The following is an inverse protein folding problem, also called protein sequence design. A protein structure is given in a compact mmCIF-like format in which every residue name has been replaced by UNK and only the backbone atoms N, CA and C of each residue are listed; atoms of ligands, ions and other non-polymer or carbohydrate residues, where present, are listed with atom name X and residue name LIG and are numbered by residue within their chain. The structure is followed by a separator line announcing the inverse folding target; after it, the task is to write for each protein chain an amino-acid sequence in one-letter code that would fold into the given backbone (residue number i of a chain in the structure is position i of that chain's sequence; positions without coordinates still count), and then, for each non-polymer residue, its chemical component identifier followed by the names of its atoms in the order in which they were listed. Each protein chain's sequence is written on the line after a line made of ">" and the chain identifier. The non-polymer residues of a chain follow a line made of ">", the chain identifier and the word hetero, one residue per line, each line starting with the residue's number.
data_IF_390516003094
#
_entry.id   IF_390516003094
#
_cell.length_a   1.000
_cell.length_b   1.000
_cell.length_c   1.000
_cell.angle_alpha   90.00
_cell.angle_beta   90.00
_cell.angle_gamma   90.00
#
_symmetry.space_group_name_H-M   'P 1'
#
loop_
_entity.id
_entity.type
_entity.pdbx_description
1 polymer ?
#
# COMPACT_ATOMS: atom_id res chain seq x y z
N UNK A 1 -13.60 1.42 -23.90
CA UNK A 1 -14.25 0.40 -24.61
C UNK A 1 -14.03 -0.51 -24.36
N UNK A 2 -12.95 -1.94 -23.67
CA UNK A 2 -12.86 -3.37 -23.55
C UNK A 2 -13.66 -3.76 -22.39
N UNK A 3 -13.77 -2.86 -21.03
CA UNK A 3 -14.26 -3.14 -19.83
C UNK A 3 -15.64 -2.64 -19.79
N UNK A 4 -16.23 -1.54 -20.36
CA UNK A 4 -17.70 -1.31 -20.35
C UNK A 4 -18.09 -2.37 -21.48
N UNK A 5 -17.57 -3.35 -22.76
CA UNK A 5 -17.90 -3.87 -23.35
C UNK A 5 -17.96 -5.49 -22.88
N UNK A 6 -16.85 -5.71 -22.05
CA UNK A 6 -17.38 -7.11 -21.26
C UNK A 6 -18.23 -6.72 -20.13
N UNK A 7 -18.42 -5.78 -19.20
CA UNK A 7 -19.27 -5.42 -18.80
C UNK A 7 -21.12 -6.00 -19.24
N UNK A 8 -21.13 -5.17 -20.50
CA UNK A 8 -21.83 -5.66 -21.24
C UNK A 8 -22.55 -6.75 -20.89
N UNK A 9 -21.18 -7.71 -21.86
CA UNK A 9 -21.37 -8.94 -22.39
C UNK A 9 -21.95 -9.75 -21.04
N UNK A 10 -21.20 -10.12 -20.21
CA UNK A 10 -21.35 -10.83 -19.02
C UNK A 10 -22.05 -10.06 -17.96
N UNK A 11 -22.26 -8.85 -17.32
CA UNK A 11 -22.57 -7.98 -16.24
C UNK A 11 -21.65 -8.06 -15.88
N UNK A 12 -21.73 -6.58 -14.82
CA UNK A 12 -20.75 -6.09 -13.90
C UNK A 12 -20.78 -7.56 -12.52
N UNK A 13 -18.99 -8.25 -12.47
CA UNK A 13 -19.67 -8.77 -11.48
C UNK A 13 -20.49 -8.02 -9.85
N UNK A 14 -21.10 -8.65 -9.52
CA UNK A 14 -21.54 -7.73 -7.71
C UNK A 14 -20.55 -7.48 -7.36
N UNK A 15 -19.31 -7.72 -7.02
CA UNK A 15 -18.24 -7.21 -6.11
C UNK A 15 -17.09 -7.20 -6.69
N UNK A 16 -15.93 -6.65 -6.66
CA UNK A 16 -14.74 -6.57 -7.28
C UNK A 16 -13.66 -6.50 -5.78
N UNK A 17 -13.03 -7.52 -5.93
CA UNK A 17 -12.01 -6.93 -4.55
C UNK A 17 -10.60 -7.49 -5.40
N UNK A 18 -9.75 -6.43 -4.59
CA UNK A 18 -8.09 -6.56 -4.94
C UNK A 18 -7.10 -6.91 -3.98
N UNK A 19 -6.48 -8.34 -3.85
CA UNK A 19 -5.34 -8.68 -3.10
C UNK A 19 -4.08 -8.68 -4.21
N UNK A 20 -3.42 -7.83 -3.44
CA UNK A 20 -1.99 -6.93 -4.20
C UNK A 20 -0.78 -7.30 -3.25
N UNK A 21 0.38 -7.77 -3.74
CA UNK A 21 1.66 -8.02 -3.22
C UNK A 21 2.98 -6.99 -3.40
N UNK A 22 3.40 -6.00 -2.84
CA UNK A 22 4.92 -5.05 -3.26
C UNK A 22 4.16 -4.47 -4.42
N UNK A 23 5.43 -3.87 -5.18
CA UNK A 23 4.66 -2.95 -6.38
C UNK A 23 2.79 -3.09 -6.60
N UNK A 24 2.89 -4.37 -6.85
CA UNK A 24 1.22 -4.63 -7.63
C UNK A 24 0.07 -3.84 -6.85
N UNK A 25 0.42 -3.35 -5.13
CA UNK A 25 -0.48 -2.68 -4.80
C UNK A 25 -0.31 -1.13 -5.51
N UNK A 26 0.76 -0.70 -6.31
CA UNK A 26 0.42 0.40 -6.59
C UNK A 26 -0.14 0.26 -8.34
N UNK A 27 0.15 -0.20 -9.06
CA UNK A 27 -0.61 -0.68 -9.65
C UNK A 27 -2.29 -1.38 -9.82
N UNK A 28 -2.63 -2.15 -8.34
CA UNK A 28 -4.09 -1.08 -8.49
C UNK A 28 -4.45 -0.16 -8.14
N UNK A 29 -3.99 0.80 -7.33
CA UNK A 29 -4.30 2.13 -6.82
C UNK A 29 -4.03 2.57 -8.42
N UNK A 30 -3.28 2.32 -9.34
CA UNK A 30 -3.54 3.25 -10.57
C UNK A 30 -4.28 3.11 -11.50
N UNK A 31 -4.78 1.30 -11.18
CA UNK A 31 -5.89 0.71 -12.29
C UNK A 31 -7.35 1.92 -11.81
N UNK A 32 -7.63 2.66 -10.37
CA UNK A 32 -8.80 2.83 -9.60
C UNK A 32 -8.97 4.23 -10.61
N UNK A 33 -8.08 4.96 -11.08
CA UNK A 33 -7.46 6.08 -11.95
C UNK A 33 -7.88 5.62 -13.82
N UNK A 34 -7.81 4.12 -13.80
CA UNK A 34 -7.92 4.12 -15.32
C UNK A 34 -9.46 4.34 -15.82
N UNK A 35 -9.78 5.13 -16.73
CA UNK A 35 -11.42 5.16 -17.34
C UNK A 35 -12.05 3.85 -17.22
N UNK A 36 -11.33 2.54 -17.95
CA UNK A 36 -12.06 1.77 -17.67
C UNK A 36 -12.19 1.17 -16.26
N UNK A 37 -11.99 1.24 -15.75
CA UNK A 37 -12.49 1.16 -13.75
C UNK A 37 -13.72 1.57 -13.90
N UNK A 38 -13.91 2.97 -14.29
CA UNK A 38 -15.22 3.45 -14.04
C UNK A 38 -16.89 3.08 -13.56
N UNK A 39 -17.01 1.98 -14.33
CA UNK A 39 -18.56 1.13 -14.49
C UNK A 39 -17.80 -0.34 -13.25
N UNK A 40 -16.91 0.13 -12.39
CA UNK A 40 -16.79 -1.14 -11.54
C UNK A 40 -16.36 -0.39 -9.76
N UNK A 41 -16.36 0.48 -10.32
CA UNK A 41 -15.81 2.00 -8.78
C UNK A 41 -16.92 1.58 -7.35
N UNK A 42 -17.93 1.54 -8.08
CA UNK A 42 -19.33 1.73 -7.33
C UNK A 42 -18.93 0.19 -6.51
N UNK A 43 -18.80 -0.89 -6.97
CA UNK A 43 -18.50 -2.79 -6.56
C UNK A 43 -17.26 -3.00 -5.82
N UNK A 44 -16.38 -1.68 -5.73
CA UNK A 44 -15.24 -2.48 -5.10
C UNK A 44 -15.76 -2.51 -3.32
N UNK A 45 -14.99 -4.25 -3.20
CA UNK A 45 -15.42 -4.28 -1.89
C UNK A 45 -13.95 -4.36 -1.02
N UNK A 46 -13.04 -5.39 -1.27
CA UNK A 46 -12.44 -5.25 -0.41
C UNK A 46 -10.91 -5.30 -1.17
N UNK A 47 -9.72 -4.38 -0.78
CA UNK A 47 -8.87 -3.90 -0.64
C UNK A 47 -7.24 -4.59 0.01
N UNK A 48 -6.93 -5.27 -0.27
CA UNK A 48 -5.75 -6.41 0.72
C UNK A 48 -4.04 -6.14 0.30
N UNK A 49 -3.77 -4.98 0.97
CA UNK A 49 -2.37 -4.38 0.84
C UNK A 49 -1.77 -5.23 1.27
N UNK A 50 -0.41 -6.36 0.75
CA UNK A 50 0.56 -6.74 1.32
C UNK A 50 1.69 -6.11 0.92
N UNK A 51 2.66 -5.66 2.15
CA UNK A 51 3.65 -5.05 1.74
C UNK A 51 3.82 -4.17 0.80
N UNK A 52 2.79 -3.01 0.62
CA UNK A 52 2.39 -2.16 -0.19
C UNK A 52 3.11 -1.09 0.11
N UNK A 53 4.55 -0.11 -1.01
CA UNK A 53 5.22 1.18 -1.07
C UNK A 53 4.35 1.79 -0.90
N UNK A 54 3.19 2.19 -0.42
CA UNK A 54 2.04 3.05 -0.43
C UNK A 54 2.37 4.80 -0.93
N UNK A 55 3.79 5.33 0.25
CA UNK A 55 4.91 5.72 0.06
C UNK A 55 5.72 6.31 -0.32
N UNK A 56 5.96 5.09 -0.97
CA UNK A 56 7.17 4.57 -2.31
C UNK A 56 8.16 4.81 -1.03
N UNK A 57 9.61 4.62 -1.47
CA UNK A 57 10.69 4.17 -0.70
C UNK A 57 11.61 5.52 -0.46
N UNK A 58 11.69 5.57 1.33
CA UNK A 58 12.94 6.53 1.43
C UNK A 58 13.92 6.10 1.64
N UNK A 59 14.69 5.57 0.36
CA UNK A 59 16.16 5.24 0.74
C UNK A 59 16.70 5.35 -0.74
N UNK A 60 16.43 6.64 -1.23
CA UNK A 60 17.39 7.11 -2.58
C UNK A 60 17.24 8.25 -3.19
N UNK A 61 18.19 9.24 -2.50
CA UNK A 61 18.71 10.41 -2.86
C UNK A 61 17.43 11.70 -2.15
N UNK A 62 17.78 12.21 -1.37
CA UNK A 62 19.23 12.91 -0.81
C UNK A 62 20.11 12.68 0.07
N UNK A 63 20.77 11.32 -0.20
CA UNK A 63 22.06 11.20 0.78
C UNK A 63 23.51 12.13 -0.03
N UNK A 64 23.24 12.55 -1.36
CA UNK A 64 24.25 12.90 -2.01
C UNK A 64 24.97 14.47 -2.08
N UNK A 65 23.89 15.34 -1.65
CA UNK A 65 23.85 16.58 -1.84
C UNK A 65 24.56 18.19 -0.93
N UNK A 66 24.02 16.98 0.19
CA UNK A 66 24.01 18.37 1.79
C UNK A 66 24.45 17.04 2.98
N UNK A 67 24.90 16.14 3.27
CA UNK A 67 25.67 15.46 4.08
C UNK A 67 26.78 15.63 4.36
N UNK A 68 27.23 16.24 4.95
CA UNK A 68 28.55 16.12 5.96
C UNK A 68 29.29 14.95 6.15
N UNK A 69 30.33 15.09 5.48
CA UNK A 69 31.74 13.57 5.87
C UNK A 69 31.47 12.67 6.76
N UNK A 70 31.56 13.20 7.96
CA UNK A 70 31.65 12.97 9.24
C UNK A 70 29.67 11.95 9.69
N UNK A 71 28.68 12.23 9.05
CA UNK A 71 27.64 11.57 9.15
C UNK A 71 27.60 10.49 8.14
N UNK A 72 27.89 10.18 7.45
CA UNK A 72 28.30 8.75 6.29
C UNK A 72 28.96 7.75 7.52
N UNK A 73 29.50 8.17 8.51
CA UNK A 73 30.17 6.81 9.17
C UNK A 73 29.15 6.76 10.62
N UNK A 74 27.77 7.53 10.47
CA UNK A 74 27.19 6.79 11.72
C UNK A 74 25.44 6.36 11.11
N UNK A 75 25.11 6.24 10.30
CA UNK A 75 24.43 5.60 9.32
C UNK A 75 24.68 3.93 8.81
N UNK A 76 24.07 3.26 10.23
CA UNK A 76 25.00 1.92 10.62
C UNK A 76 24.88 1.09 9.16
N UNK A 77 25.95 0.22 9.22
CA UNK A 77 26.08 -0.87 8.35
C UNK A 77 24.37 -1.60 8.16
N UNK A 78 23.71 -1.38 7.18
CA UNK A 78 23.25 -2.43 6.40
C UNK A 78 23.62 -2.34 5.06
N UNK A 79 24.94 -2.81 4.54
CA UNK A 79 25.11 -3.26 3.43
C UNK A 79 24.37 -4.23 2.50
N UNK A 80 22.91 -4.85 3.39
CA UNK A 80 21.83 -5.87 2.84
C UNK A 80 20.62 -4.63 1.93
N UNK A 81 20.65 -3.64 2.52
CA UNK A 81 19.90 -2.71 2.54
C UNK A 81 19.60 -1.65 0.94
N UNK A 82 21.25 -1.78 0.72
CA UNK A 82 21.69 -0.95 -0.53
C UNK A 82 22.00 -1.90 -1.28
N UNK A 83 22.22 -3.03 -0.82
CA UNK A 83 22.47 -4.72 -1.59
C UNK A 83 21.29 -4.74 -2.25
N UNK A 84 20.26 -5.08 -1.61
CA UNK A 84 18.85 -5.41 -1.92
C UNK A 84 18.19 -4.74 -3.24
N UNK A 85 18.36 -2.56 -3.01
CA UNK A 85 18.26 -1.85 -3.84
C UNK A 85 18.51 -2.18 -4.83
N UNK A 86 20.34 -2.38 -4.57
CA UNK A 86 21.47 -2.48 -5.78
C UNK A 86 20.93 -4.07 -6.54
N UNK A 87 20.35 -4.91 -6.43
CA UNK A 87 20.23 -5.67 -7.31
C UNK A 87 18.67 -5.96 -7.83
N UNK A 88 17.66 -4.53 -7.21
CA UNK A 88 16.58 -4.57 -8.09
C UNK A 88 16.33 -3.54 -8.90
N UNK A 89 18.01 -2.63 -8.77
CA UNK A 89 18.32 -1.97 -9.63
C UNK A 89 19.15 -2.61 -11.23
N UNK A 90 19.78 -3.95 -10.68
CA UNK A 90 20.54 -4.84 -11.50
C UNK A 90 19.79 -5.45 -12.76
N UNK A 91 18.17 -5.70 -12.02
CA UNK A 91 17.67 -6.64 -12.79
C UNK A 91 16.67 -5.63 -14.07
N UNK A 92 16.89 -4.21 -13.57
CA UNK A 92 16.27 -3.37 -15.09
C UNK A 92 16.36 -1.51 -14.25
N UNK A 93 17.53 -0.88 -14.54
CA UNK A 93 18.04 0.41 -13.88
C UNK A 93 16.80 1.35 -14.68
N UNK A 94 16.28 0.71 -16.06
CA UNK A 94 15.44 1.55 -16.86
C UNK A 94 13.78 1.81 -16.50
N UNK A 95 13.58 0.44 -15.43
CA UNK A 95 12.49 0.18 -15.01
C UNK A 95 11.53 1.66 -15.02
N UNK A 96 10.55 2.03 -15.84
CA UNK A 96 9.86 3.55 -15.21
C UNK A 96 9.44 3.47 -13.82
N UNK A 97 8.64 2.28 -13.06
CA UNK A 97 8.31 2.38 -11.96
C UNK A 97 8.98 2.46 -10.21
N UNK A 98 10.35 2.17 -10.95
CA UNK A 98 11.26 2.65 -10.22
C UNK A 98 11.78 3.62 -10.27
N UNK A 99 12.09 4.75 -11.28
CA UNK A 99 11.80 5.66 -10.65
C UNK A 99 10.66 6.65 -10.29
N UNK A 100 9.36 5.97 -10.30
CA UNK A 100 8.26 6.66 -9.76
C UNK A 100 8.26 6.17 -8.25
N UNK A 101 8.28 5.05 -7.86
CA UNK A 101 8.59 4.58 -6.79
C UNK A 101 9.67 5.25 -5.87
N UNK A 102 10.51 6.37 -6.44
CA UNK A 102 12.08 6.77 -5.85
C UNK A 102 11.80 7.78 -6.04
N UNK A 103 10.45 8.70 -6.79
CA UNK A 103 10.74 10.19 -6.85
C UNK A 103 11.40 10.45 -7.19
N UNK A 104 12.13 10.02 -8.84
CA UNK A 104 12.81 10.50 -9.29
C UNK A 104 12.65 10.62 -11.08
N UNK A 105 11.07 10.30 -11.18
CA UNK A 105 10.47 10.80 -12.45
C UNK A 105 10.05 11.87 -13.25
N UNK A 106 10.33 12.86 -12.02
CA UNK A 106 10.16 14.29 -12.17
C UNK A 106 10.82 15.20 -11.27
N UNK A 107 11.76 16.74 -11.32
CA UNK A 107 12.24 17.31 -10.86
C UNK A 107 11.64 18.16 -9.26
N UNK A 108 10.52 18.17 -9.30
CA UNK A 108 9.77 18.43 -7.97
C UNK A 108 8.80 17.06 -7.49
N UNK A 109 8.98 17.12 -6.26
CA UNK A 109 8.04 16.04 -5.60
C UNK A 109 6.59 15.83 -5.67
N UNK A 110 6.16 17.36 -5.99
CA UNK A 110 4.60 17.54 -6.53
C UNK A 110 4.23 17.15 -7.86
N UNK A 111 5.14 16.94 -8.25
CA UNK A 111 4.88 16.74 -10.12
C UNK A 111 4.88 15.17 -10.18
N UNK A 112 5.86 14.25 -8.99
CA UNK A 112 5.81 12.99 -9.29
C UNK A 112 5.04 12.24 -9.30
N UNK A 113 4.81 11.20 -10.06
CA UNK A 113 3.79 10.15 -10.13
C UNK A 113 2.90 9.61 -9.54
N UNK A 114 3.90 8.92 -7.98
CA UNK A 114 3.22 8.58 -6.78
C UNK A 114 2.63 9.85 -6.29
N UNK A 115 3.50 10.65 -6.08
CA UNK A 115 2.66 11.95 -5.17
C UNK A 115 1.14 11.97 -5.90
N UNK A 116 1.24 12.39 -7.04
CA UNK A 116 -0.17 12.99 -7.95
C UNK A 116 -0.63 11.52 -7.50
N UNK A 117 -0.56 10.26 -7.38
CA UNK A 117 -1.38 9.02 -7.14
C UNK A 117 -2.17 9.13 -6.06
N UNK A 118 -1.66 9.47 -4.97
CA UNK A 118 -1.65 10.18 -3.51
C UNK A 118 -2.95 10.58 -3.52
N UNK A 119 -2.90 11.92 -4.41
CA UNK A 119 -3.86 13.00 -4.23
C UNK A 119 -4.76 12.49 -5.25
N UNK A 120 -5.02 11.88 -5.89
CA UNK A 120 -6.09 11.23 -6.81
C UNK A 120 -7.36 11.25 -6.22
N UNK A 121 -8.30 11.56 -6.84
CA UNK A 121 -9.88 11.41 -6.36
C UNK A 121 -10.17 9.89 -6.05
N UNK A 122 -9.84 9.00 -6.65
CA UNK A 122 -10.05 7.77 -6.47
C UNK A 122 -9.20 6.79 -5.60
N UNK A 123 -9.57 7.05 -4.46
CA UNK A 123 -8.39 6.21 -3.76
C UNK A 123 -9.35 5.20 -2.80
N UNK A 124 -8.54 4.79 -1.98
CA UNK A 124 -8.96 3.56 -0.73
C UNK A 124 -10.35 3.85 -0.18
N UNK A 125 -10.79 5.12 -0.28
CA UNK A 125 -12.30 5.50 0.41
C UNK A 125 -13.36 4.62 -0.50
N UNK A 126 -12.66 4.23 -1.58
CA UNK A 126 -14.22 3.38 -2.78
C UNK A 126 -14.27 2.21 -1.93
N UNK A 127 -13.22 1.33 -1.57
CA UNK A 127 -13.64 0.39 -0.75
C UNK A 127 -14.26 0.36 0.40
N UNK A 128 -15.20 -1.03 0.00
CA UNK A 128 -15.72 -1.34 1.81
C UNK A 128 -15.15 -1.82 2.54
N UNK A 129 -13.83 -2.32 2.77
CA UNK A 129 -12.57 -3.03 3.46
C UNK A 129 -11.11 -2.53 3.14
N UNK A 130 -10.86 -1.98 3.64
CA UNK A 130 -9.20 -2.09 3.51
C UNK A 130 -8.24 -2.46 4.25
N UNK A 131 -7.41 -3.16 4.20
CA UNK A 131 -6.68 -4.54 4.97
C UNK A 131 -4.85 -3.94 4.46
N UNK A 132 -4.41 -2.86 5.18
CA UNK A 132 -3.04 -3.06 5.04
C UNK A 132 -2.32 -4.13 6.02
N UNK A 133 -1.42 -4.73 5.55
CA UNK A 133 -0.27 -6.10 5.92
C UNK A 133 0.60 -5.26 5.44
N UNK A 134 1.53 -5.61 6.94
CA UNK A 134 3.19 -5.30 6.74
C UNK A 134 3.69 -6.66 7.75
N UNK A 135 5.08 -6.51 7.39
CA UNK A 135 6.11 -7.12 8.27
C UNK A 135 7.15 -6.39 9.28
N UNK A 136 7.27 -6.35 10.12
CA UNK A 136 8.45 -5.88 10.47
C UNK A 136 9.73 -6.16 10.11
N UNK A 137 9.85 -7.29 9.40
CA UNK A 137 10.87 -7.91 9.15
C UNK A 137 12.00 -7.89 7.80
N UNK A 138 10.24 -7.21 6.69
CA UNK A 138 10.43 -6.74 5.74
C UNK A 138 11.55 -5.75 5.54
N UNK A 139 12.42 -5.84 5.17
CA UNK A 139 13.29 -4.69 4.36
C UNK A 139 13.56 -3.97 3.33
N UNK A 140 12.64 -4.66 2.35
CA UNK A 140 12.18 -3.96 1.27
C UNK A 140 11.14 -2.69 1.10
N UNK A 141 9.93 -3.11 1.66
CA UNK A 141 8.99 -2.46 2.16
C UNK A 141 9.28 -1.53 3.56
N UNK A 142 9.19 -0.44 3.34
CA UNK A 142 9.37 0.23 5.25
C UNK A 142 7.81 -0.09 5.47
N UNK A 143 7.87 -0.32 6.76
CA UNK A 143 6.51 -0.66 7.56
C UNK A 143 5.60 0.82 7.82
N UNK A 144 6.12 1.93 7.59
CA UNK A 144 5.47 3.31 7.44
C UNK A 144 4.59 3.18 6.46
N UNK A 145 5.20 3.24 5.22
CA UNK A 145 4.81 3.19 3.74
C UNK A 145 3.34 1.95 3.04
N UNK A 146 4.05 0.37 4.43
CA UNK A 146 2.98 -0.46 3.96
C UNK A 146 1.98 -0.23 4.90
N UNK A 147 1.66 0.49 6.12
CA UNK A 147 0.92 0.54 6.57
C UNK A 147 0.30 1.83 6.59
N UNK A 148 0.33 2.97 5.38
CA UNK A 148 0.06 4.40 6.00
C UNK A 148 0.19 5.14 7.12
N UNK A 149 1.27 4.63 8.40
CA UNK A 149 1.09 4.76 9.46
C UNK A 149 2.82 5.74 9.52
N UNK A 150 2.79 6.73 9.88
CA UNK A 150 3.87 7.64 10.17
C UNK A 150 4.33 7.71 11.57
N UNK A 151 3.28 7.30 12.42
CA UNK A 151 4.31 6.98 13.57
C UNK A 151 5.06 6.27 14.20
N UNK A 152 6.69 6.76 14.88
CA UNK A 152 7.35 6.45 15.17
C UNK A 152 8.90 6.39 14.07
N UNK A 153 8.18 7.58 12.46
CA UNK A 153 8.55 7.40 11.75
C UNK A 153 9.85 8.73 11.46
N UNK A 154 11.07 8.74 11.60
CA UNK A 154 11.60 9.96 11.70
C UNK A 154 12.52 9.79 10.18
N UNK A 155 11.86 10.88 9.45
CA UNK A 155 12.64 11.80 8.69
C UNK A 155 13.17 12.76 9.25
N UNK A 156 14.23 13.55 9.39
CA UNK A 156 14.77 14.84 9.53
C UNK A 156 13.70 15.87 9.41
N UNK A 157 13.06 16.33 10.74
CA UNK A 157 12.44 17.57 10.29
C UNK A 157 12.61 18.43 9.56
N UNK A 158 11.88 18.77 8.79
CA UNK A 158 12.42 20.36 7.41
C UNK A 158 12.37 19.62 6.35
N UNK A 159 12.69 18.90 5.93
CA UNK A 159 13.18 17.92 4.56
C UNK A 159 11.82 18.50 4.38
N UNK A 160 11.82 18.28 2.52
CA UNK A 160 10.96 18.45 1.16
C UNK A 160 10.37 17.21 1.71
N UNK A 161 11.41 16.36 1.45
CA UNK A 161 10.23 14.30 1.64
C UNK A 161 9.79 13.99 2.44
N UNK A 162 10.08 14.47 4.17
CA UNK A 162 8.95 14.41 4.70
C UNK A 162 7.86 15.04 4.73
N UNK A 163 7.57 16.31 4.51
CA UNK A 163 6.71 17.31 4.35
C UNK A 163 5.69 16.09 3.08
N UNK A 164 6.62 15.78 2.33
CA UNK A 164 5.27 15.09 0.81
C UNK A 164 4.92 13.77 1.92
N UNK A 165 5.88 13.32 2.45
CA UNK A 165 5.22 11.57 2.60
C UNK A 165 4.26 11.85 3.63
N UNK A 166 4.23 13.07 4.15
CA UNK A 166 3.03 13.52 5.50
C UNK A 166 2.15 13.83 4.75
N UNK A 167 1.97 14.46 3.77
CA UNK A 167 0.69 14.69 2.94
C UNK A 167 0.80 13.69 1.88
N UNK A 168 1.32 12.95 1.47
CA UNK A 168 0.80 11.50 0.86
C UNK A 168 0.22 10.86 1.55
N UNK A 169 0.15 10.39 2.72
CA UNK A 169 -0.57 9.95 3.72
C UNK A 169 -1.55 10.50 4.13
N UNK A 170 -1.68 11.39 4.54
CA UNK A 170 -3.29 12.47 4.81
C UNK A 170 -4.05 12.32 3.69
N UNK A 171 -3.35 12.73 2.47
CA UNK A 171 -4.74 12.72 0.79
C UNK A 171 -5.03 10.80 1.24
N UNK A 172 -4.34 9.98 1.18
CA UNK A 172 -4.52 8.43 1.32
C UNK A 172 -5.75 8.16 2.22
N UNK A 173 -5.12 8.69 3.22
CA UNK A 173 -6.15 8.17 4.56
C UNK A 173 -7.25 9.28 5.38
N UNK A 174 -7.13 10.34 4.98
CA UNK A 174 -8.21 10.90 5.23
C UNK A 174 -9.65 11.16 4.91
N UNK A 175 -9.84 10.27 3.50
CA UNK A 175 -11.33 10.24 2.97
C UNK A 175 -11.29 8.63 3.54
N UNK A 176 -10.44 7.91 3.63
CA UNK A 176 -11.33 6.27 4.82
C UNK A 176 -11.93 6.49 6.10
N UNK A 177 -10.77 7.58 6.71
CA UNK A 177 -11.19 7.37 8.16
C UNK A 177 -12.09 8.33 8.39
N UNK A 178 -12.46 9.47 7.55
CA UNK A 178 -13.68 10.30 7.64
C UNK A 178 -15.30 9.54 6.78
N UNK A 179 -15.05 8.47 6.20
CA UNK A 179 -16.15 7.55 5.90
C UNK A 179 -16.25 6.53 6.99
N UNK A 180 -15.06 6.34 7.56
CA UNK A 180 -14.88 5.34 9.05
C UNK A 180 -15.98 5.86 10.08
N UNK A 181 -15.42 7.36 10.61
CA UNK A 181 -15.75 8.45 11.78
C UNK A 181 -17.38 8.78 11.21
N UNK A 182 -17.49 9.03 10.04
CA UNK A 182 -19.37 9.25 10.05
C UNK A 182 -20.20 8.42 10.11
N UNK A 183 -20.02 7.13 9.93
CA UNK A 183 -20.92 5.62 9.82
C UNK A 183 -21.37 5.89 12.11
N UNK A 184 -19.85 5.99 12.25
CA UNK A 184 -20.05 6.22 13.97
C UNK A 184 -20.94 6.59 14.67
N UNK A 185 -20.72 8.11 13.71
CA UNK A 185 -21.44 9.09 14.49
C UNK A 185 -23.01 9.26 14.10
N UNK A 186 -23.28 8.18 13.31
CA UNK A 186 -25.37 8.05 12.70
C UNK A 186 -25.72 8.97 11.77
N UNK A 187 -23.98 9.92 11.17
CA UNK A 187 -24.95 10.79 10.32
C UNK A 187 -24.95 10.55 9.17
N UNK A 188 -24.92 8.88 8.74
CA UNK A 188 -25.52 8.29 7.47
C UNK A 188 -26.70 7.43 8.37
N UNK A 189 -28.08 7.94 8.71
CA UNK A 189 -28.80 7.27 9.45
C UNK A 189 -29.16 5.52 9.68
N UNK A 190 -29.48 4.86 10.60
CA UNK A 190 -29.82 3.46 10.76
C UNK A 190 -30.94 3.12 9.60
N UNK A 191 -31.03 2.37 8.54
CA UNK A 191 -32.23 2.05 8.22
C UNK A 191 -32.62 0.81 9.04
N UNK A 192 -33.48 0.78 10.16
CA UNK A 192 -34.54 0.37 10.90
C UNK A 192 -34.05 -1.45 10.75
N UNK A 193 -33.54 -2.03 11.92
CA UNK A 193 -34.14 -3.53 12.25
C UNK A 193 -34.33 -4.13 11.32
N UNK A 194 -33.36 -5.31 10.91
CA UNK A 194 -33.51 -6.52 10.04
C UNK A 194 -32.07 -6.90 9.31
N UNK A 195 -31.49 -8.15 9.38
CA UNK A 195 -30.80 -8.72 8.44
C UNK A 195 -30.55 -8.24 6.69
N UNK A 196 -30.56 -7.03 6.55
CA UNK A 196 -30.36 -6.44 4.78
C UNK A 196 -29.04 -6.34 4.89
N UNK A 197 -27.87 -7.44 4.90
CA UNK A 197 -26.80 -7.72 4.18
C UNK A 197 -27.18 -7.48 2.31
N UNK A 198 -28.12 -6.30 1.60
CA UNK A 198 -28.14 -6.37 0.24
C UNK A 198 -29.10 -5.10 0.04
N UNK A 199 -29.01 -4.06 0.83
CA UNK A 199 -29.26 -2.77 -0.22
C UNK A 199 -28.42 -2.29 -1.07
N UNK A 200 -28.44 -2.29 -2.37
CA UNK A 200 -28.14 -1.73 -3.02
C UNK A 200 -28.25 -0.25 -3.17
N UNK A 201 -27.48 0.62 -2.90
CA UNK A 201 -27.23 1.87 -2.27
C UNK A 201 -27.70 2.70 -1.14
N UNK A 202 -27.33 1.91 0.12
CA UNK A 202 -26.99 2.31 1.05
C UNK A 202 -26.05 3.09 1.67
N UNK A 203 -25.52 4.09 2.42
CA UNK A 203 -23.97 4.38 2.88
C UNK A 203 -22.89 3.24 3.36
N UNK A 204 -22.31 3.01 2.35
CA UNK A 204 -21.46 2.25 2.78
C UNK A 204 -20.26 1.88 3.79
N UNK A 205 -20.32 1.68 4.43
CA UNK A 205 -18.85 1.43 5.61
C UNK A 205 -17.63 1.19 5.11
N UNK A 206 -16.71 1.98 5.25
CA UNK A 206 -15.36 1.59 5.36
C UNK A 206 -14.75 1.26 6.28
N UNK A 207 -13.93 0.06 6.62
CA UNK A 207 -13.25 -0.65 7.58
C UNK A 207 -12.04 -0.25 7.12
N UNK A 208 -11.31 0.11 7.91
CA UNK A 208 -9.29 -0.21 8.06
C UNK A 208 -9.23 -0.66 9.00
N UNK A 209 -8.30 -1.88 8.80
CA UNK A 209 -7.50 -2.48 9.31
C UNK A 209 -6.11 -2.80 9.21
N UNK A 210 -5.24 -2.52 10.12
CA UNK A 210 -3.82 -2.89 9.72
C UNK A 210 -3.43 -3.94 10.70
N UNK A 211 -2.43 -4.92 9.86
CA UNK A 211 -2.18 -6.34 10.41
C UNK A 211 -0.50 -6.19 9.96
N UNK A 212 0.28 -6.87 11.01
CA UNK A 212 1.66 -7.02 11.11
C UNK A 212 1.91 -8.42 11.41
N UNK A 213 2.84 -8.77 10.37
CA UNK A 213 2.55 -10.40 10.47
C UNK A 213 4.38 -10.66 10.67
N UNK A 214 4.65 -11.65 11.59
CA UNK A 214 5.88 -12.14 12.28
C UNK A 214 6.03 -13.28 11.61
N UNK A 215 7.03 -13.45 11.15
CA UNK A 215 7.05 -14.91 10.45
C UNK A 215 8.44 -15.12 11.36
N UNK A 216 8.53 -16.90 11.90
CA UNK A 216 9.14 -17.58 12.47
C UNK A 216 10.33 -17.67 12.06
N UNK A 217 11.41 -17.26 12.81
CA UNK A 217 12.99 -18.02 12.28
C UNK A 217 13.09 -18.99 12.50
N UNK A 218 12.58 -19.98 10.97
CA UNK A 218 13.12 -21.36 11.17
C UNK A 218 14.68 -21.67 11.44
N UNK A 219 14.97 -22.16 12.04
CA UNK A 219 16.38 -22.33 12.51
C UNK A 219 17.45 -22.83 11.77
N UNK A 220 18.65 -22.52 11.19
CA UNK A 220 20.63 -23.36 10.84
C UNK A 220 20.83 -22.61 9.97
N UNK A 221 20.81 -21.32 9.00
CA UNK A 221 21.84 -21.15 8.28
C UNK A 221 21.42 -19.45 7.76
N UNK A 222 22.57 -19.24 7.51
CA UNK A 222 22.41 -17.85 6.55
C UNK A 222 21.91 -17.98 5.46
N UNK A 223 20.57 -17.99 5.36
CA UNK A 223 19.53 -17.34 3.96
C UNK A 223 20.08 -16.44 3.46
N UNK A 224 20.19 -16.22 2.00
CA UNK A 224 20.79 -15.50 1.04
C UNK A 224 19.53 -14.59 1.55
N UNK A 225 18.02 -14.52 1.24
CA UNK A 225 17.04 -13.88 1.33
C UNK A 225 16.66 -12.96 2.54
N UNK A 226 17.24 -14.03 3.92
CA UNK A 226 17.30 -13.13 5.00
C UNK A 226 18.10 -12.30 5.05
N UNK A 227 19.66 -12.49 4.70
CA UNK A 227 20.97 -11.73 4.54
C UNK A 227 20.34 -10.49 4.01
N UNK A 228 19.59 -10.16 2.38
CA UNK A 228 19.25 -9.51 1.87
C UNK A 228 17.92 -8.49 2.02
N UNK A 229 17.48 -9.22 3.52
CA UNK A 229 16.46 -8.75 3.66
C UNK A 229 15.04 -8.90 3.34
N UNK A 230 14.62 -9.52 2.22
CA UNK A 230 13.77 -10.15 1.32
C UNK A 230 12.70 -10.95 1.85
N UNK A 231 13.17 -11.86 3.14
CA UNK A 231 12.80 -13.22 3.20
C UNK A 231 11.63 -12.91 4.03
N UNK A 232 11.03 -12.22 4.55
CA UNK A 232 9.74 -11.65 4.91
C UNK A 232 9.14 -10.95 3.79
N UNK A 233 9.45 -10.47 2.88
CA UNK A 233 9.09 -9.41 1.69
C UNK A 233 8.20 -11.36 0.71
N UNK A 234 9.27 -12.25 0.71
CA UNK A 234 8.59 -13.38 0.12
C UNK A 234 7.71 -14.44 0.80
N UNK A 235 7.75 -14.21 2.50
CA UNK A 235 6.79 -15.59 2.90
C UNK A 235 5.81 -15.09 2.86
N UNK A 236 5.04 -14.11 2.88
CA UNK A 236 3.88 -13.50 2.43
C UNK A 236 3.18 -14.12 1.43
N UNK A 237 4.03 -15.00 0.28
CA UNK A 237 3.57 -16.03 -0.21
C UNK A 237 3.77 -16.98 -0.54
N UNK A 238 5.05 -17.11 0.16
CA UNK A 238 5.36 -18.84 0.03
C UNK A 238 5.05 -19.42 1.29
N UNK A 239 4.13 -19.00 2.27
CA UNK A 239 3.71 -19.40 3.33
C UNK A 239 2.23 -19.60 3.49
N UNK A 240 2.00 -21.15 3.40
CA UNK A 240 0.46 -21.31 2.88
C UNK A 240 -0.36 -20.91 3.91
N UNK A 241 0.22 -20.98 5.52
CA UNK A 241 -0.78 -20.94 6.81
C UNK A 241 -1.00 -19.53 7.04
N UNK A 242 0.09 -18.49 6.47
CA UNK A 242 -0.12 -17.15 6.79
C UNK A 242 -1.73 -16.90 5.55
N UNK A 243 -1.09 -17.61 4.28
CA UNK A 243 -2.92 -17.15 3.55
C UNK A 243 -4.51 -17.51 4.25
N UNK A 244 -4.21 -18.60 4.96
CA UNK A 244 -5.40 -19.69 5.38
C UNK A 244 -5.43 -18.80 6.90
N UNK A 245 -4.74 -18.42 7.88
CA UNK A 245 -5.19 -17.64 8.66
C UNK A 245 -5.85 -16.44 8.23
N UNK A 246 -4.78 -15.75 7.05
CA UNK A 246 -5.31 -14.27 6.60
C UNK A 246 -7.18 -13.97 6.04
N UNK A 247 -7.31 -15.14 5.10
CA UNK A 247 -8.63 -15.34 4.88
C UNK A 247 -9.42 -15.88 6.49
N UNK A 248 -9.22 -16.66 7.50
CA UNK A 248 -9.88 -16.84 8.59
C UNK A 248 -10.28 -15.94 9.09
N UNK A 249 -8.97 -14.70 9.53
CA UNK A 249 -9.21 -13.75 10.41
C UNK A 249 -10.05 -12.83 9.37
N UNK A 250 -10.01 -12.63 8.33
CA UNK A 250 -10.22 -11.26 7.61
C UNK A 250 -11.77 -11.99 6.64
N UNK A 251 -12.03 -13.31 7.10
CA UNK A 251 -13.49 -14.06 5.96
C UNK A 251 -14.52 -12.80 5.91
N UNK A 252 -14.88 -11.81 6.92
CA UNK A 252 -16.38 -11.09 7.25
C UNK A 252 -15.82 -9.49 6.17
N UNK A 253 -14.76 -9.45 5.35
CA UNK A 253 -13.87 -8.52 4.51
C UNK A 253 -13.96 -9.47 3.10
N UNK A 254 -14.00 -11.20 3.04
CA UNK A 254 -13.89 -11.85 1.82
C UNK A 254 -14.87 -12.19 1.10
N UNK A 255 -16.06 -12.60 2.44
CA UNK A 255 -17.26 -13.12 1.93
C UNK A 255 -18.12 -12.18 1.97
#
# INVERSE_FOLDING_TARGET
>A
AAAATTAARFGAPPRVSFAAHSVGVLIVRAALTHPAMEPYLSRLHLFLSISGPHLGYVGGDRVGADMDKKSRRFIGKSAAFRLGLCCTRAINPKAKCLSEITFRDAGKIEDCYLYRLAHHKNGLALFRHVVLVSSPQDKYVQRHSARLQLEGFRIKEGSTRARATMEMARAILAPVLEKATRWERGETGPAAGGDDEEREGGPRLTSLSRVDVHFAKVGGGVDFNQLIGRKAHIDFLETDEYVRFLIWKLRRAFL
#
